data_IF_376200522969
#
_entry.id   IF_376200522969
#
_cell.length_a   1.000
_cell.length_b   1.000
_cell.length_c   1.000
_cell.angle_alpha   90.00
_cell.angle_beta   90.00
_cell.angle_gamma   90.00
#
_symmetry.space_group_name_H-M   'P 1'
#
loop_
_entity.id
_entity.type
_entity.pdbx_description
1 polymer ?
#
# COMPACT_ATOMS: atom_id res chain seq x y z
N UNK A 1 7.77 -6.63 13.01
CA UNK A 1 6.46 -8.06 13.05
C UNK A 1 5.77 -7.95 11.75
N UNK A 2 5.04 -8.92 11.12
CA UNK A 2 4.46 -9.04 10.35
C UNK A 2 3.18 -9.44 10.85
N UNK A 3 2.14 -8.80 10.67
CA UNK A 3 0.80 -8.52 11.53
C UNK A 3 -0.31 -8.82 10.17
N UNK A 4 -0.46 -8.81 8.98
CA UNK A 4 -1.23 -9.41 7.94
C UNK A 4 -0.09 -9.43 7.00
N UNK A 5 -0.61 -10.48 6.20
CA UNK A 5 -0.21 -10.41 4.81
C UNK A 5 -1.57 -10.95 3.35
N UNK A 6 -1.35 -10.63 2.54
CA UNK A 6 -2.76 -10.63 1.51
C UNK A 6 -1.72 -10.86 0.19
N UNK A 7 -1.44 -12.70 -0.09
CA UNK A 7 -1.17 -13.20 -1.27
C UNK A 7 -1.26 -12.10 -2.90
N UNK A 8 -2.93 -12.84 -2.45
CA UNK A 8 -4.12 -12.55 -3.62
C UNK A 8 -3.64 -14.13 -4.87
N UNK A 9 -3.39 -15.19 -4.50
CA UNK A 9 -3.27 -16.39 -5.20
C UNK A 9 -4.83 -16.84 -4.46
N UNK A 10 -5.11 -17.76 -5.80
CA UNK A 10 -6.53 -18.26 -6.07
C UNK A 10 -6.69 -18.95 -5.02
N UNK A 11 -5.69 -19.86 -4.17
CA UNK A 11 -5.48 -20.79 -2.71
C UNK A 11 -6.34 -19.94 -1.84
N UNK A 12 -6.14 -18.76 -1.30
CA UNK A 12 -6.18 -17.51 -0.63
C UNK A 12 -7.24 -16.94 -0.61
N UNK A 13 -7.94 -16.84 -1.82
CA UNK A 13 -9.77 -16.31 -2.37
C UNK A 13 -10.74 -17.17 -2.19
N UNK A 14 -11.40 -16.94 -1.29
CA UNK A 14 -12.91 -17.40 -1.12
C UNK A 14 -14.03 -16.54 -1.64
N UNK A 15 -14.58 -16.83 -2.92
CA UNK A 15 -15.44 -15.93 -3.84
C UNK A 15 -15.09 -14.47 -3.98
N UNK A 16 -15.51 -13.55 -3.26
CA UNK A 16 -14.37 -12.33 -2.82
C UNK A 16 -14.19 -11.70 -1.78
N UNK A 17 -13.56 -12.91 -1.53
CA UNK A 17 -12.57 -12.38 -0.15
C UNK A 17 -11.15 -13.21 0.04
N UNK A 18 -10.49 -11.80 -0.23
CA UNK A 18 -8.79 -12.56 0.35
C UNK A 18 -8.36 -12.87 1.15
N UNK A 19 -8.18 -13.79 1.70
CA UNK A 19 -7.58 -14.34 3.10
C UNK A 19 -6.64 -13.54 3.59
N UNK A 20 -6.16 -13.13 5.43
CA UNK A 20 -4.71 -12.76 5.35
C UNK A 20 -4.07 -13.79 5.56
N UNK A 21 -3.26 -14.50 5.21
CA UNK A 21 -2.12 -15.80 5.06
C UNK A 21 -1.22 -15.39 6.75
N UNK A 22 -1.06 -13.93 7.27
CA UNK A 22 0.32 -14.03 8.42
C UNK A 22 -0.04 -14.19 9.61
N UNK A 23 -1.99 -14.17 9.47
CA UNK A 23 -2.91 -14.25 11.17
C UNK A 23 -4.23 -14.22 11.20
N UNK A 24 -4.81 -13.53 11.55
CA UNK A 24 -6.15 -13.08 12.01
C UNK A 24 -6.52 -11.65 11.35
N UNK A 25 -5.55 -11.46 10.25
CA UNK A 25 -6.59 -10.49 9.60
C UNK A 25 -7.51 -10.53 9.37
N UNK A 26 -8.71 -9.17 9.00
CA UNK A 26 -9.55 -9.59 8.48
C UNK A 26 -9.42 -9.80 6.95
N UNK A 27 -10.16 -10.48 6.09
CA UNK A 27 -10.16 -10.85 4.47
C UNK A 27 -10.49 -9.65 3.76
N UNK A 28 -9.46 -9.36 2.72
CA UNK A 28 -9.84 -8.36 1.78
C UNK A 28 -11.21 -8.45 1.13
N UNK A 29 -12.01 -7.87 1.04
CA UNK A 29 -13.10 -7.45 0.32
C UNK A 29 -12.62 -6.97 -1.17
N UNK A 30 -12.82 -7.94 -2.21
CA UNK A 30 -13.31 -7.18 -3.59
C UNK A 30 -14.21 -6.63 -4.30
N UNK A 31 -14.40 -6.06 -4.88
CA UNK A 31 -15.57 -5.29 -5.91
C UNK A 31 -15.87 -6.53 -7.04
N UNK A 32 -16.70 -6.47 -7.36
CA UNK A 32 -17.00 -7.10 -7.98
C UNK A 32 -17.00 -7.39 -9.35
N UNK A 33 -15.94 -6.45 -10.07
CA UNK A 33 -15.20 -6.32 -11.01
C UNK A 33 -13.70 -6.72 -10.56
N UNK A 34 -13.19 -6.82 -9.88
CA UNK A 34 -11.68 -6.98 -9.51
C UNK A 34 -11.64 -8.98 -9.85
N UNK A 35 -10.59 -9.26 -10.23
CA UNK A 35 -10.22 -10.49 -10.58
C UNK A 35 -8.80 -10.89 -10.16
N UNK A 36 -8.50 -12.10 -9.63
CA UNK A 36 -7.32 -12.68 -9.87
C UNK A 36 -6.89 -13.51 -10.79
N UNK A 37 -6.10 -12.92 -10.96
CA UNK A 37 -5.11 -12.80 -12.73
C UNK A 37 -3.77 -13.15 -12.35
N UNK A 38 -3.00 -14.00 -13.19
CA UNK A 38 -1.60 -14.56 -13.62
C UNK A 38 -1.03 -12.99 -12.98
N UNK A 39 0.08 -13.38 -12.08
CA UNK A 39 1.13 -12.33 -10.91
C UNK A 39 2.13 -12.42 -11.76
N UNK A 40 3.10 -11.65 -10.73
CA UNK A 40 4.60 -11.43 -10.62
C UNK A 40 5.22 -12.97 -10.59
N UNK A 41 4.73 -13.79 -9.46
CA UNK A 41 5.14 -15.08 -9.23
C UNK A 41 3.57 -15.63 -9.02
N UNK A 42 3.01 -16.41 -9.67
CA UNK A 42 1.41 -16.83 -8.89
C UNK A 42 0.46 -15.89 -9.42
N UNK A 43 -0.43 -15.23 -8.45
CA UNK A 43 -1.30 -14.89 -8.95
C UNK A 43 -1.29 -13.46 -8.26
N UNK A 44 -2.25 -12.41 -9.08
CA UNK A 44 -2.63 -10.92 -8.24
C UNK A 44 -3.86 -10.72 -8.38
N UNK A 45 -4.04 -9.60 -7.44
CA UNK A 45 -5.37 -8.45 -7.80
C UNK A 45 -5.27 -7.58 -8.80
N UNK A 46 -6.30 -7.83 -9.30
CA UNK A 46 -6.55 -7.20 -10.74
C UNK A 46 -7.50 -6.04 -10.62
N UNK A 47 -7.15 -4.78 -10.49
CA UNK A 47 -8.12 -3.44 -10.49
C UNK A 47 -8.31 -2.59 -11.78
N UNK A 48 -9.73 -2.15 -11.61
CA UNK A 48 -9.56 -1.57 -12.91
C UNK A 48 -9.91 -0.04 -12.08
N UNK A 49 -9.65 1.32 -12.89
CA UNK A 49 -9.42 2.45 -12.13
C UNK A 49 -11.19 2.50 -11.61
N UNK A 50 -11.76 1.74 -11.60
CA UNK A 50 -13.18 2.22 -10.26
C UNK A 50 -13.01 1.16 -9.72
N UNK A 51 -12.31 -0.02 -9.80
CA UNK A 51 -12.40 -1.21 -8.75
C UNK A 51 -11.86 -0.59 -7.39
N UNK A 52 -12.19 -1.25 -6.12
CA UNK A 52 -11.34 -1.77 -5.03
C UNK A 52 -11.47 -2.76 -4.30
N UNK A 53 -10.67 -3.01 -3.60
CA UNK A 53 -10.30 -4.09 -2.35
C UNK A 53 -10.31 -3.38 -0.90
N UNK A 54 -11.27 -3.48 -0.49
CA UNK A 54 -11.31 -2.84 0.88
C UNK A 54 -11.21 -4.34 2.22
N UNK A 55 -10.08 -3.83 3.08
CA UNK A 55 -9.62 -4.49 4.24
C UNK A 55 -10.33 -3.88 5.65
N UNK A 56 -10.94 -4.42 6.03
CA UNK A 56 -11.53 -3.63 7.36
C UNK A 56 -11.19 -3.28 8.26
N UNK A 57 -11.35 -1.82 8.76
CA UNK A 57 -10.61 -1.68 10.32
C UNK A 57 -10.69 -2.98 11.22
N UNK A 58 -9.75 -3.65 11.91
CA UNK A 58 -9.31 -3.91 13.04
C UNK A 58 -8.15 -3.18 14.12
N UNK A 59 -8.13 -4.32 15.32
CA UNK A 59 -7.34 -3.31 16.27
C UNK A 59 -5.79 -3.78 15.75
N UNK A 60 -5.34 -5.14 15.17
CA UNK A 60 -3.82 -4.87 14.82
C UNK A 60 -3.62 -4.26 13.93
N UNK A 61 -4.61 -3.83 13.06
CA UNK A 61 -4.18 -3.14 12.00
C UNK A 61 -3.85 -1.17 12.31
N UNK A 62 -3.96 -1.20 13.35
CA UNK A 62 -4.11 0.22 13.87
C UNK A 62 -2.20 0.46 13.97
N UNK A 63 -1.74 1.52 13.19
CA UNK A 63 -0.89 1.42 12.17
C UNK A 63 0.31 2.60 13.87
N UNK A 64 0.55 2.53 15.07
CA UNK A 64 0.95 3.38 15.64
C UNK A 64 2.50 3.83 15.35
N UNK A 65 3.11 5.09 15.32
CA UNK A 65 4.17 5.61 15.37
C UNK A 65 5.53 5.22 16.32
N UNK A 66 4.91 4.81 16.92
CA UNK A 66 5.36 4.77 18.63
C UNK A 66 6.44 3.52 18.58
N UNK A 67 5.81 2.50 18.09
CA UNK A 67 6.19 1.36 17.40
C UNK A 67 7.21 1.04 16.24
N UNK A 68 6.74 1.71 15.68
CA UNK A 68 7.05 2.38 13.92
C UNK A 68 5.82 0.95 13.14
N UNK A 69 5.79 1.13 12.03
CA UNK A 69 5.36 0.26 11.08
C UNK A 69 6.14 0.60 9.90
N UNK A 70 5.55 -0.66 8.62
CA UNK A 70 6.22 -0.49 7.32
C UNK A 70 4.84 -1.35 6.64
N UNK A 71 4.74 -0.78 4.91
CA UNK A 71 3.89 -1.62 4.40
C UNK A 71 4.86 -1.94 3.27
N UNK A 72 4.48 -3.15 2.67
CA UNK A 72 5.52 -3.26 1.75
C UNK A 72 4.06 -4.41 0.75
N UNK A 73 4.51 -3.85 -1.05
CA UNK A 73 3.25 -4.58 -1.94
C UNK A 73 4.33 -4.45 -2.96
N UNK A 74 4.08 -5.26 -4.11
CA UNK A 74 4.12 -5.03 -5.53
C UNK A 74 3.24 -4.76 -6.55
N UNK A 75 3.34 -3.61 -7.35
CA UNK A 75 2.66 -2.80 -7.77
C UNK A 75 2.65 -3.05 -9.62
N UNK A 76 1.99 -3.39 -10.27
CA UNK A 76 1.80 -2.89 -11.62
C UNK A 76 0.98 -1.85 -12.18
N UNK A 77 1.85 -1.13 -12.84
CA UNK A 77 0.57 -0.08 -13.53
C UNK A 77 0.56 -0.14 -14.70
N UNK A 78 -0.74 -0.64 -15.27
CA UNK A 78 -0.85 -0.77 -17.04
C UNK A 78 -1.20 0.39 -17.70
N UNK A 79 -1.30 1.79 -17.56
CA UNK A 79 -1.48 3.09 -17.90
C UNK A 79 -0.66 4.07 -17.37
N UNK A 80 -0.20 5.28 -18.16
CA UNK A 80 0.18 6.24 -18.10
C UNK A 80 -0.51 7.36 -16.88
N UNK A 81 0.24 8.47 -17.04
CA UNK A 81 -0.52 9.45 -15.78
C UNK A 81 -2.16 10.37 -16.83
N UNK A 82 -2.81 10.36 -15.99
CA UNK A 82 -4.07 10.15 -16.41
C UNK A 82 -4.61 12.02 -16.36
N UNK A 83 -3.70 12.89 -15.96
CA UNK A 83 -4.10 13.93 -15.13
C UNK A 83 -4.85 13.97 -13.81
N UNK A 84 -5.01 13.23 -13.17
CA UNK A 84 -5.65 13.18 -11.99
C UNK A 84 -4.78 11.95 -10.99
N UNK A 85 -5.04 12.66 -9.88
CA UNK A 85 -4.34 11.79 -8.20
C UNK A 85 -5.29 10.28 -8.45
N UNK A 86 -4.01 9.48 -8.81
CA UNK A 86 -4.62 7.72 -8.57
C UNK A 86 -4.67 6.89 -7.20
N UNK A 87 -4.79 6.50 -6.26
CA UNK A 87 -4.84 5.83 -5.15
C UNK A 87 -4.60 4.03 -5.65
N UNK A 88 -3.25 4.15 -5.04
CA UNK A 88 -2.73 2.50 -4.89
C UNK A 88 -3.80 2.20 -3.29
N UNK A 89 -2.85 2.95 -2.50
CA UNK A 89 -3.52 2.37 -1.44
C UNK A 89 -3.90 3.46 -0.58
N UNK A 90 -5.01 3.37 0.44
CA UNK A 90 -5.19 4.72 1.28
C UNK A 90 -5.59 4.04 2.55
N UNK A 91 -4.86 4.68 4.04
CA UNK A 91 -5.77 4.42 5.29
C UNK A 91 -6.35 5.31 6.60
N UNK A 92 -7.17 5.57 6.13
CA UNK A 92 -7.34 6.76 7.30
C UNK A 92 -7.38 6.73 8.42
N UNK A 93 -7.64 7.74 8.96
CA UNK A 93 -7.16 7.53 10.31
C UNK A 93 -8.45 7.12 11.40
N UNK A 94 -9.56 7.09 10.54
CA UNK A 94 -10.85 6.77 11.09
C UNK A 94 -12.11 6.23 9.57
N UNK A 95 -13.26 5.75 9.94
CA UNK A 95 -13.60 5.73 8.96
C UNK A 95 -14.37 6.71 8.87
N UNK A 96 -14.87 7.27 7.38
CA UNK A 96 -15.27 8.71 6.96
C UNK A 96 -14.10 9.83 7.47
N UNK A 97 -13.07 9.73 7.50
CA UNK A 97 -12.14 10.61 8.01
C UNK A 97 -11.14 10.92 6.70
N UNK A 98 -11.02 11.87 6.62
CA UNK A 98 -10.38 12.13 4.91
C UNK A 98 -8.95 12.16 5.28
N UNK A 99 -8.41 12.27 6.61
CA UNK A 99 -6.68 12.39 7.11
C UNK A 99 -6.40 10.81 6.86
N UNK A 100 -5.37 10.20 6.99
CA UNK A 100 -4.51 9.32 6.55
C UNK A 100 -3.64 9.10 6.53
N UNK A 101 -3.28 7.68 5.76
CA UNK A 101 -1.65 7.38 5.17
C UNK A 101 -2.18 7.07 3.65
N UNK A 102 -1.50 8.36 2.67
CA UNK A 102 -2.28 7.58 1.53
C UNK A 102 -0.23 7.27 0.70
N UNK A 103 -0.90 6.31 -0.76
CA UNK A 103 -0.07 6.34 -1.60
C UNK A 103 -0.62 6.41 -2.97
N UNK A 104 -0.39 7.29 -3.61
CA UNK A 104 -0.57 7.87 -5.00
C UNK A 104 0.28 7.98 -6.01
N UNK A 105 -0.09 7.33 -7.26
CA UNK A 105 0.26 8.29 -8.39
C UNK A 105 0.19 9.04 -8.85
N UNK A 106 1.34 10.15 -9.49
CA UNK A 106 1.35 11.48 -9.59
C UNK A 106 0.35 11.67 -10.77
N UNK A 107 -0.33 13.03 -11.10
CA UNK A 107 -1.35 13.43 -12.31
C UNK A 107 -0.28 13.25 -13.55
N UNK A 108 0.65 13.72 -13.22
CA UNK A 108 1.47 14.48 -14.83
C UNK A 108 3.00 13.47 -14.97
N UNK A 109 2.80 12.51 -13.93
CA UNK A 109 4.25 11.42 -13.80
C UNK A 109 4.04 10.49 -13.79
N UNK A 110 4.55 9.30 -13.73
CA UNK A 110 4.88 7.62 -13.06
C UNK A 110 5.45 8.18 -12.08
N UNK A 111 5.45 8.81 -11.18
CA UNK A 111 5.82 9.10 -9.57
C UNK A 111 5.15 8.53 -8.68
N UNK A 112 5.62 8.20 -7.16
CA UNK A 112 4.27 8.02 -6.57
C UNK A 112 4.86 9.39 -5.53
N UNK A 113 3.49 9.66 -4.62
CA UNK A 113 3.37 10.17 -3.62
C UNK A 113 2.99 9.55 -2.39
N UNK A 114 3.21 9.55 -1.27
CA UNK A 114 2.89 8.85 0.00
C UNK A 114 3.16 9.87 0.87
N UNK A 115 1.58 9.59 1.79
CA UNK A 115 1.59 11.40 3.08
C UNK A 115 1.16 10.20 3.92
N UNK A 116 1.07 10.72 5.01
CA UNK A 116 1.04 10.33 6.72
C UNK A 116 0.49 11.52 7.46
N UNK A 117 -0.96 12.05 7.89
CA UNK A 117 -1.36 13.02 8.49
C UNK A 117 -0.71 13.34 9.62
N UNK A 118 -0.07 14.69 10.24
CA UNK A 118 0.83 14.21 11.54
C UNK A 118 -0.40 15.58 12.38
N UNK A 119 -0.32 15.67 13.76
CA UNK A 119 -1.28 16.41 14.91
C UNK A 119 -0.71 18.44 13.81
N UNK A 120 -0.19 18.19 12.87
CA UNK A 120 -0.33 19.95 12.33
C UNK A 120 -0.46 19.60 10.69
N UNK A 121 -0.61 18.85 10.39
CA UNK A 121 -1.02 18.31 8.69
C UNK A 121 -0.50 17.47 8.54
N UNK A 122 -0.73 17.09 6.77
CA UNK A 122 -0.11 16.29 5.70
C UNK A 122 1.63 16.73 5.44
N UNK A 123 2.14 15.61 6.26
CA UNK A 123 3.31 15.22 5.45
C UNK A 123 3.86 14.72 4.35
N UNK A 124 4.16 14.82 3.46
CA UNK A 124 4.57 13.71 2.45
C UNK A 124 6.22 13.56 1.83
N UNK A 125 6.26 12.36 1.17
CA UNK A 125 7.40 12.09 0.62
C UNK A 125 6.84 11.77 -0.93
N UNK A 126 7.52 12.60 -1.92
CA UNK A 126 7.39 11.86 -3.52
C UNK A 126 8.83 10.80 -3.71
N UNK A 127 8.58 10.08 -4.74
CA UNK A 127 9.54 9.09 -4.92
C UNK A 127 10.41 10.18 -6.03
N UNK A 128 11.71 9.88 -6.10
CA UNK A 128 12.70 10.16 -6.98
C UNK A 128 12.65 9.28 -8.47
N UNK A 129 12.53 8.07 -7.93
CA UNK A 129 12.89 7.04 -9.06
C UNK A 129 10.80 6.97 -9.84
N UNK A 130 11.06 6.43 -11.51
CA UNK A 130 9.87 6.63 -11.89
C UNK A 130 8.81 5.05 -12.38
N UNK A 131 8.34 4.97 -12.03
CA UNK A 131 7.38 3.58 -12.30
C UNK A 131 7.60 3.39 -13.95
N UNK A 132 7.76 2.40 -14.17
CA UNK A 132 7.89 1.94 -15.89
C UNK A 132 6.12 1.11 -16.01
N UNK A 133 5.06 1.79 -17.05
CA UNK A 133 4.47 1.24 -17.13
C UNK A 133 3.89 -0.20 -17.43
N UNK A 134 3.77 -1.15 -17.13
CA UNK A 134 3.13 -2.54 -17.50
C UNK A 134 4.58 -3.65 -16.75
N UNK A 135 5.16 -2.93 -15.99
CA UNK A 135 6.08 -3.34 -15.25
C UNK A 135 5.96 -3.51 -13.91
N UNK A 136 6.63 -4.83 -13.29
CA UNK A 136 6.43 -4.86 -11.62
C UNK A 136 7.10 -4.00 -10.69
N UNK A 137 6.76 -3.25 -9.63
CA UNK A 137 7.54 -2.74 -9.31
C UNK A 137 7.41 -3.01 -7.22
N UNK A 138 8.21 -3.02 -6.76
CA UNK A 138 8.44 -3.33 -5.18
C UNK A 138 8.10 -2.23 -5.04
N UNK A 139 7.13 -1.74 -3.70
CA UNK A 139 6.92 -0.38 -3.27
C UNK A 139 7.10 -0.76 -1.70
N UNK A 140 7.78 -0.32 -0.53
CA UNK A 140 7.86 0.14 0.43
C UNK A 140 7.87 1.20 1.46
N UNK A 141 6.86 1.30 2.42
CA UNK A 141 6.99 2.39 3.07
C UNK A 141 6.87 2.29 4.64
N UNK A 142 8.10 2.50 5.17
CA UNK A 142 8.58 2.21 6.27
C UNK A 142 8.51 3.52 7.58
N UNK A 143 7.74 4.14 8.35
CA UNK A 143 7.73 5.27 9.31
C UNK A 143 8.48 4.66 11.02
N UNK A 144 9.32 5.31 11.91
CA UNK A 144 10.10 5.29 12.49
C UNK A 144 9.48 6.61 13.64
N UNK A 145 9.68 6.32 14.74
CA UNK A 145 9.83 7.69 15.63
C UNK A 145 10.34 8.84 15.30
N UNK A 146 11.15 8.77 14.25
CA UNK A 146 12.47 9.86 13.68
C UNK A 146 11.47 10.55 12.25
N UNK A 147 11.22 9.60 11.45
CA UNK A 147 10.50 10.00 10.08
C UNK A 147 10.20 8.74 8.75
N UNK A 148 9.82 9.25 7.98
CA UNK A 148 9.50 8.11 7.39
C UNK A 148 10.54 8.45 6.00
N UNK A 149 10.34 6.99 4.88
CA UNK A 149 11.56 6.31 4.20
C UNK A 149 10.71 5.83 3.31
N UNK A 150 10.52 5.69 2.01
CA UNK A 150 10.13 5.36 0.31
C UNK A 150 10.83 4.53 0.24
N UNK A 151 10.72 2.71 -0.46
CA UNK A 151 11.54 2.44 -0.96
C UNK A 151 11.28 1.73 -2.15
N UNK A 152 11.76 1.61 -3.32
CA UNK A 152 10.98 1.36 -4.89
C UNK A 152 12.44 0.25 -5.20
N UNK A 153 11.61 -1.36 -5.38
CA UNK A 153 12.53 -1.95 -5.63
C UNK A 153 13.73 -2.70 -4.83
N UNK A 154 13.37 -1.65 -3.45
CA UNK A 154 14.52 -2.93 -2.25
C UNK A 154 15.54 -1.80 -2.04
N UNK A 155 15.56 -0.52 -2.75
CA UNK A 155 16.49 0.78 -2.81
C UNK A 155 15.59 1.53 -1.96
N UNK A 156 16.22 2.19 -0.51
CA UNK A 156 15.64 3.66 -0.39
C UNK A 156 15.80 4.52 -1.17
N UNK A 157 14.30 4.95 -2.01
CA UNK A 157 14.62 6.39 -2.74
C UNK A 157 14.30 7.60 -2.18
N UNK A 158 13.39 7.69 -1.10
CA UNK A 158 13.61 9.18 -0.54
C UNK A 158 13.24 8.80 0.93
N UNK A 159 13.58 10.01 2.08
CA UNK A 159 13.32 10.15 3.18
C UNK A 159 13.43 11.61 3.96
N UNK A 160 12.64 11.75 4.72
CA UNK A 160 12.19 13.16 5.23
C UNK A 160 12.30 12.62 6.44
N UNK A 161 12.20 13.73 7.85
CA UNK A 161 12.08 13.71 9.10
C UNK A 161 10.43 14.15 9.55
N UNK A 162 10.08 13.42 10.65
CA UNK A 162 8.81 14.08 11.04
C UNK A 162 8.88 14.73 12.22
N UNK A 163 8.62 15.98 11.72
CA UNK A 163 8.22 16.88 12.88
C UNK A 163 7.59 17.09 13.97
N UNK A 164 6.43 16.09 13.29
CA UNK A 164 5.35 16.01 14.57
C UNK A 164 4.65 14.88 14.08
N UNK A 165 4.39 14.17 15.42
CA UNK A 165 3.36 12.75 15.64
C UNK A 165 2.04 12.77 14.72
N UNK A 166 3.03 11.71 13.98
CA UNK A 166 1.40 11.03 12.90
C UNK A 166 0.12 10.54 14.14
N UNK A 167 -0.88 11.50 13.51
CA UNK A 167 -2.32 10.43 13.92
C UNK A 167 -2.46 9.13 13.34
N UNK A 168 -2.09 8.48 14.09
CA UNK A 168 -2.80 6.99 13.77
C UNK A 168 -3.81 6.92 13.13
N UNK A 169 -3.36 6.21 11.75
CA UNK A 169 -4.15 5.36 11.18
C UNK A 169 -4.61 4.64 11.48
N UNK A 170 -6.15 4.15 11.87
CA UNK A 170 -6.66 3.01 12.33
C UNK A 170 -7.95 2.63 11.98
N UNK A 171 -8.14 3.62 10.34
CA UNK A 171 -9.48 3.09 9.56
C UNK A 171 -9.27 1.53 8.85
N UNK A 172 -10.31 1.66 7.83
CA UNK A 172 -9.97 0.59 6.84
C UNK A 172 -8.74 0.95 6.28
N UNK A 173 -8.57 -0.18 5.17
CA UNK A 173 -7.35 -0.19 3.82
C UNK A 173 -8.15 -0.33 2.72
N UNK A 174 -8.15 0.66 1.66
CA UNK A 174 -8.46 0.80 0.74
C UNK A 174 -7.44 0.40 0.11
N UNK A 175 -7.57 -0.39 -0.99
CA UNK A 175 -6.45 -0.85 -2.43
C UNK A 175 -7.51 -0.59 -3.58
N UNK A 176 -6.58 -0.05 -4.49
CA UNK A 176 -6.72 0.32 -5.78
C UNK A 176 -7.84 1.70 -6.08
N UNK A 177 -8.44 2.26 -5.36
CA UNK A 177 -9.57 3.50 -5.22
C UNK A 177 -9.86 3.62 -3.83
N UNK A 178 -9.10 4.60 -3.61
CA UNK A 178 -10.17 5.45 -2.00
C UNK A 178 -11.20 6.05 -2.39
N UNK A 179 -12.05 7.04 -1.25
CA UNK A 179 -13.43 7.34 -1.38
C UNK A 179 -13.17 8.62 -2.29
N UNK A 180 -12.23 9.16 -1.80
CA UNK A 180 -12.34 11.06 -2.56
C UNK A 180 -11.34 10.81 -4.18
N UNK A 181 -10.76 9.80 -4.58
CA UNK A 181 -10.06 9.73 -6.04
C UNK A 181 -9.82 8.37 -6.32
N UNK A 182 -9.77 9.05 -7.91
CA UNK A 182 -9.80 7.91 -8.80
C UNK A 182 -9.25 6.86 -8.43
N UNK A 183 -9.13 5.56 -8.60
CA UNK A 183 -7.98 4.69 -8.79
C UNK A 183 -7.57 4.23 -10.00
N UNK A 184 -6.81 3.49 -10.07
CA UNK A 184 -5.68 2.99 -10.98
C UNK A 184 -5.91 1.89 -11.96
N UNK A 185 -5.37 1.63 -13.42
CA UNK A 185 -5.75 0.19 -13.77
C UNK A 185 -4.19 -0.45 -13.56
N UNK A 186 -4.50 -1.94 -13.02
CA UNK A 186 -3.03 -2.35 -13.03
C UNK A 186 -3.36 -3.75 -12.17
N UNK A 187 -2.07 -4.25 -11.52
CA UNK A 187 -2.25 -5.20 -10.61
C UNK A 187 -1.58 -5.21 -9.56
N UNK A 188 -2.00 -5.67 -8.09
CA UNK A 188 -1.56 -5.26 -6.64
C UNK A 188 -1.06 -6.70 -6.21
N UNK A 189 0.11 -7.11 -5.95
CA UNK A 189 0.15 -8.33 -5.36
C UNK A 189 0.99 -8.11 -3.77
N UNK A 190 0.99 -9.30 -3.02
CA UNK A 190 1.79 -9.58 -2.10
C UNK A 190 1.68 -8.54 -0.79
N UNK A 191 0.42 -7.61 -0.94
CA UNK A 191 0.36 -6.72 0.53
C UNK A 191 0.95 -6.97 1.74
N UNK A 192 1.69 -7.00 2.27
CA UNK A 192 2.00 -7.03 3.86
C UNK A 192 2.42 -5.65 4.68
N UNK A 193 1.74 -5.96 6.34
CA UNK A 193 1.86 -4.61 6.93
C UNK A 193 2.54 -5.31 8.57
N UNK A 194 3.47 -4.40 8.67
CA UNK A 194 4.43 -5.01 9.87
C UNK A 194 3.77 -3.88 11.06
N UNK A 195 3.94 -4.26 11.87
CA UNK A 195 3.69 -3.66 13.52
C UNK A 195 5.18 -3.27 14.19
N UNK A 196 6.17 -2.78 13.04
CA UNK A 196 7.59 -2.28 13.36
C UNK A 196 8.01 -1.48 12.59
N UNK A 197 8.96 -0.60 11.93
CA UNK A 197 9.56 -0.06 11.12
C UNK A 197 10.93 -1.25 10.77
N UNK A 198 10.67 -1.53 9.11
CA UNK A 198 11.59 -2.28 8.60
C UNK A 198 13.02 -1.81 8.23
N UNK A 199 13.90 -2.22 8.42
CA UNK A 199 15.17 -2.16 8.10
C UNK A 199 15.57 -2.40 6.23
N UNK A 200 16.20 -1.71 5.63
CA UNK A 200 16.83 -1.86 4.62
C UNK A 200 17.25 -3.19 3.77
N UNK A 201 18.03 -4.04 4.83
CA UNK A 201 18.06 -5.51 4.32
C UNK A 201 16.63 -6.34 4.41
N UNK A 202 15.94 -6.21 5.60
CA UNK A 202 14.56 -6.30 5.25
C UNK A 202 13.83 -6.11 4.05
N UNK A 203 13.85 -4.80 3.83
CA UNK A 203 13.03 -3.90 2.83
C UNK A 203 13.73 -4.99 1.14
N UNK A 204 14.75 -4.99 1.18
CA UNK A 204 15.27 -5.53 -0.21
C UNK A 204 14.92 -6.85 0.11
N UNK A 205 14.95 -7.86 0.45
CA UNK A 205 14.81 -9.05 0.94
C UNK A 205 13.10 -9.16 0.24
N UNK A 206 12.56 -8.41 0.81
CA UNK A 206 11.01 -8.25 0.27
C UNK A 206 10.96 -8.49 -1.21
N UNK A 207 11.74 -7.35 -1.80
CA UNK A 207 11.73 -6.90 -3.47
C UNK A 207 12.25 -8.07 -3.97
N UNK A 208 13.40 -9.36 -3.31
CA UNK A 208 13.83 -9.88 -4.15
C UNK A 208 13.02 -11.53 -4.34
N UNK A 209 12.31 -11.70 -2.98
CA UNK A 209 11.49 -12.44 -3.16
C UNK A 209 10.61 -12.86 -4.12
N UNK A 210 10.67 -14.02 -4.77
CA UNK A 210 9.96 -14.55 -5.94
C UNK A 210 8.22 -14.73 -5.24
N UNK A 211 6.95 -14.16 -5.95
CA UNK A 211 5.98 -14.66 -4.98
C UNK A 211 6.06 -15.96 -4.81
N UNK A 212 5.19 -15.94 -3.87
CA UNK A 212 4.87 -17.56 -3.48
C UNK A 212 3.76 -18.17 -3.94
#
# INVERSE_FOLDING_TARGET
MLIAHWTFDAGTVDGRRAADTAGAGPAAELAETARIVPGRDGEALSLGENDRALIPAAPQLVLSQIFGFSLALFVRVDEGPTGEWRSLLYKPVAENDARGLGLWLYPDAMRLRVQVFTVKGPDYIDSRARLTVGEWTHIAFVVDTRGMALHIDGEQDSAVPLEHPVVTPAGPIYLGREPAKPGFGGLIDDLRVYASALGQEAVRALADQPGG
#
